data_IF_999712434335
#
_entry.id   IF_999712434335
#
_cell.length_a   1.000
_cell.length_b   1.000
_cell.length_c   1.000
_cell.angle_alpha   90.00
_cell.angle_beta   90.00
_cell.angle_gamma   90.00
#
_symmetry.space_group_name_H-M   'P 1'
#
loop_
_entity.id
_entity.type
_entity.pdbx_description
1 polymer ?
#
# COMPACT_ATOMS: atom_id res chain seq x y z
N UNK A 1 -19.16 -8.81 -6.12
CA UNK A 1 -20.50 -8.98 -5.37
C UNK A 1 -21.15 -9.32 -4.19
N UNK A 2 -21.97 -8.80 -3.85
CA UNK A 2 -22.54 -8.77 -2.59
C UNK A 2 -22.81 -9.68 -2.05
N UNK A 3 -23.14 -11.00 -2.96
CA UNK A 3 -24.08 -12.19 -2.22
C UNK A 3 -23.33 -13.16 -1.68
N UNK A 4 -21.71 -12.81 -1.52
CA UNK A 4 -21.05 -13.88 -0.74
C UNK A 4 -21.02 -13.17 0.87
N UNK A 5 -21.38 -12.42 0.89
CA UNK A 5 -21.00 -10.99 2.48
C UNK A 5 -21.52 -12.32 4.02
N UNK A 6 -22.03 -13.04 3.31
CA UNK A 6 -22.08 -14.31 4.89
C UNK A 6 -21.64 -14.79 5.50
N UNK A 7 -20.49 -14.86 4.50
CA UNK A 7 -18.81 -15.77 5.16
C UNK A 7 -17.53 -15.30 4.33
N UNK A 8 -17.59 -13.94 5.01
CA UNK A 8 -16.36 -13.43 4.72
C UNK A 8 -15.67 -14.08 5.69
N UNK A 9 -13.82 -14.66 4.92
CA UNK A 9 -13.11 -15.08 5.24
C UNK A 9 -12.07 -14.00 5.98
N UNK A 10 -11.52 -14.00 6.84
CA UNK A 10 -10.29 -12.86 6.80
C UNK A 10 -9.30 -13.59 8.06
N UNK A 11 -8.13 -13.11 8.31
CA UNK A 11 -7.17 -13.45 9.62
C UNK A 11 -6.79 -12.52 10.56
N UNK A 12 -6.79 -12.38 11.39
CA UNK A 12 -6.98 -11.55 12.97
C UNK A 12 -5.87 -10.24 12.45
N UNK A 13 -6.36 -8.86 12.09
CA UNK A 13 -5.67 -7.97 12.06
C UNK A 13 -5.55 -6.96 13.29
N UNK A 14 -4.77 -5.74 13.35
CA UNK A 14 -4.35 -4.99 14.34
C UNK A 14 -5.52 -4.31 14.63
N UNK A 15 -5.60 -3.73 15.73
CA UNK A 15 -6.25 -2.52 16.48
C UNK A 15 -6.97 -1.55 16.07
N UNK A 16 -5.79 -1.02 14.88
CA UNK A 16 -5.44 -0.10 13.98
C UNK A 16 -6.22 -0.15 12.67
N UNK A 17 -6.16 -1.15 11.93
CA UNK A 17 -6.41 -1.79 10.59
C UNK A 17 -7.22 -0.77 10.31
N UNK A 18 -8.64 -1.00 10.67
CA UNK A 18 -9.44 -0.02 10.41
C UNK A 18 -9.51 1.50 9.80
N UNK A 19 -8.39 2.15 10.29
CA UNK A 19 -7.85 3.46 9.81
C UNK A 19 -6.93 2.95 9.07
N UNK A 20 -6.38 1.74 8.79
CA UNK A 20 -5.21 1.70 7.37
C UNK A 20 -3.79 1.84 8.26
N UNK A 21 -3.51 1.83 9.25
CA UNK A 21 -2.50 1.39 10.28
C UNK A 21 -1.84 -0.20 10.94
N UNK A 22 -0.96 -0.56 11.07
CA UNK A 22 -0.61 -1.32 11.55
C UNK A 22 0.01 -0.96 12.67
N UNK A 23 -0.29 -2.01 14.27
CA UNK A 23 0.22 -1.13 15.69
C UNK A 23 1.46 -2.13 15.63
N UNK A 24 2.19 -2.31 14.90
CA UNK A 24 3.06 -3.42 15.10
C UNK A 24 2.78 -5.27 15.63
N UNK A 25 1.78 -5.04 15.43
CA UNK A 25 1.55 -6.88 15.58
C UNK A 25 1.59 -7.45 14.74
N UNK A 26 2.14 -7.24 13.47
CA UNK A 26 2.45 -7.86 12.52
C UNK A 26 4.09 -7.83 12.04
N UNK A 27 4.61 -6.71 13.00
CA UNK A 27 6.34 -6.74 13.13
C UNK A 27 6.72 -8.04 13.29
N UNK A 28 8.27 -7.96 13.50
CA UNK A 28 9.42 -9.10 13.56
C UNK A 28 9.24 -8.35 14.96
N UNK A 29 9.26 -9.36 16.37
CA UNK A 29 9.35 -8.92 18.00
C UNK A 29 10.98 -8.17 18.08
N UNK A 30 11.15 -7.44 18.98
CA UNK A 30 12.65 -6.97 18.92
C UNK A 30 13.61 -7.98 19.58
N UNK A 31 14.75 -7.65 19.57
CA UNK A 31 15.83 -9.17 20.14
C UNK A 31 16.02 -9.76 19.04
N UNK A 32 15.21 -10.33 18.22
CA UNK A 32 15.46 -11.26 16.72
C UNK A 32 16.08 -10.80 15.70
N UNK A 33 17.36 -9.91 16.03
CA UNK A 33 18.09 -9.10 15.10
C UNK A 33 19.38 -10.33 14.51
N UNK A 34 19.39 -10.71 13.53
CA UNK A 34 20.73 -11.74 12.66
C UNK A 34 20.66 -12.77 13.18
N UNK A 35 19.17 -13.32 13.67
CA UNK A 35 19.11 -15.01 13.82
C UNK A 35 19.81 -15.64 13.07
N UNK A 36 19.69 -15.69 11.55
CA UNK A 36 20.36 -16.40 10.31
C UNK A 36 21.45 -16.34 9.99
N UNK A 37 22.71 -15.62 10.79
CA UNK A 37 24.11 -15.88 10.78
C UNK A 37 24.50 -16.72 11.36
N UNK A 38 23.87 -17.25 12.43
CA UNK A 38 24.36 -18.31 13.25
C UNK A 38 23.06 -19.73 13.14
N UNK A 39 22.93 -20.52 12.39
CA UNK A 39 22.46 -21.95 12.29
C UNK A 39 22.06 -22.62 13.82
N UNK A 40 21.70 -21.73 14.50
CA UNK A 40 21.68 -22.51 15.92
C UNK A 40 19.96 -22.94 16.33
N UNK A 41 19.66 -23.94 16.31
CA UNK A 41 18.81 -24.78 16.56
C UNK A 41 17.66 -24.07 17.48
N UNK A 42 18.33 -23.64 18.89
CA UNK A 42 17.54 -23.10 19.43
C UNK A 42 17.10 -21.93 19.56
N UNK A 43 17.74 -21.31 18.66
CA UNK A 43 17.27 -19.57 18.34
C UNK A 43 16.82 -19.68 17.34
N UNK A 44 16.22 -20.54 16.34
CA UNK A 44 15.44 -20.32 15.33
C UNK A 44 14.01 -20.83 16.21
N UNK A 45 14.15 -21.99 17.04
CA UNK A 45 12.86 -22.09 17.39
C UNK A 45 12.16 -21.07 18.28
N UNK A 46 12.84 -20.54 19.05
CA UNK A 46 12.64 -19.14 19.89
C UNK A 46 12.52 -18.30 18.87
N UNK A 47 12.78 -17.97 17.87
CA UNK A 47 12.34 -16.91 16.61
C UNK A 47 10.79 -17.37 16.09
N UNK A 48 10.54 -18.63 15.71
CA UNK A 48 9.58 -19.13 15.75
C UNK A 48 8.25 -19.01 16.63
N UNK A 49 8.86 -19.53 17.20
CA UNK A 49 8.16 -19.76 18.39
C UNK A 49 7.69 -17.62 19.34
N UNK A 50 8.31 -16.63 19.47
CA UNK A 50 8.30 -15.87 20.38
C UNK A 50 8.20 -14.45 19.00
N UNK A 51 9.13 -14.56 18.05
CA UNK A 51 9.29 -13.39 16.83
C UNK A 51 8.39 -13.26 15.90
N UNK A 52 7.15 -14.00 15.96
CA UNK A 52 6.39 -13.89 14.55
C UNK A 52 4.94 -14.21 15.03
N UNK A 53 3.85 -13.03 14.76
CA UNK A 53 3.01 -13.76 14.80
C UNK A 53 1.99 -14.58 14.16
N UNK A 54 1.94 -16.13 15.38
CA UNK A 54 1.61 -17.34 14.78
C UNK A 54 -0.26 -17.77 14.66
N UNK A 55 -0.64 -16.47 14.63
CA UNK A 55 -1.72 -16.74 14.22
C UNK A 55 -2.55 -16.96 12.87
N UNK A 56 -2.03 -18.55 12.28
CA UNK A 56 -1.95 -18.54 10.66
C UNK A 56 -4.08 -18.97 10.88
N UNK A 57 -4.32 -18.68 12.12
CA UNK A 57 -6.51 -18.78 11.93
C UNK A 57 -6.88 -18.15 11.18
N UNK A 58 -7.78 -18.73 10.20
CA UNK A 58 -8.74 -17.97 9.10
C UNK A 58 -10.19 -18.28 10.09
N UNK A 59 -10.93 -16.94 10.04
CA UNK A 59 -11.79 -16.73 11.19
C UNK A 59 -12.88 -16.13 9.83
N UNK A 60 -14.21 -16.22 10.55
CA UNK A 60 -14.57 -15.90 9.31
C UNK A 60 -16.18 -15.15 10.38
N UNK A 61 -16.70 -14.15 9.86
CA UNK A 61 -17.39 -13.10 10.03
C UNK A 61 -18.65 -12.64 9.07
N UNK A 62 -19.56 -12.10 9.35
CA UNK A 62 -20.46 -10.87 8.82
C UNK A 62 -19.84 -9.39 8.38
N UNK A 63 -19.27 -9.32 7.36
CA UNK A 63 -18.75 -8.10 7.14
C UNK A 63 -19.80 -6.76 7.66
N UNK A 64 -19.17 -5.94 8.45
CA UNK A 64 -20.21 -4.13 8.20
C UNK A 64 -20.38 -4.05 6.79
N UNK A 65 -21.56 -3.40 6.54
CA UNK A 65 -21.43 -2.59 5.55
C UNK A 65 -20.47 -1.37 4.92
N UNK A 66 -20.28 -1.28 3.93
CA UNK A 66 -19.46 -0.64 3.40
C UNK A 66 -19.48 1.32 4.35
N UNK A 67 -18.45 1.24 4.61
CA UNK A 67 -18.69 2.98 5.13
C UNK A 67 -17.87 4.03 4.41
N UNK A 68 -18.38 5.23 4.38
CA UNK A 68 -17.84 6.56 3.26
C UNK A 68 -18.60 7.33 4.07
N UNK A 69 -17.44 8.32 4.78
CA UNK A 69 -17.97 9.79 5.07
C UNK A 69 -16.85 10.66 4.43
N UNK A 70 -17.48 11.84 4.19
CA UNK A 70 -16.57 12.85 3.68
C UNK A 70 -16.85 14.27 4.75
N UNK A 71 -16.14 14.72 4.94
CA UNK A 71 -16.34 16.67 5.42
C UNK A 71 -15.53 17.54 4.90
N UNK A 72 -15.89 18.38 4.92
CA UNK A 72 -15.29 19.92 4.12
C UNK A 72 -15.62 20.63 4.91
N UNK A 73 -14.57 21.64 5.11
CA UNK A 73 -15.04 23.46 5.25
C UNK A 73 -14.10 24.11 5.33
N UNK A 74 -14.77 25.61 4.50
CA UNK A 74 -14.10 27.00 4.23
C UNK A 74 -14.47 27.99 4.80
N UNK A 75 -13.33 28.72 5.10
CA UNK A 75 -13.63 29.97 5.90
C UNK A 75 -13.10 31.00 4.90
N UNK A 76 -13.20 32.27 4.91
CA UNK A 76 -12.48 33.21 4.63
C UNK A 76 -12.69 33.92 5.91
N UNK A 77 -11.38 34.58 6.30
CA UNK A 77 -11.42 35.97 6.98
C UNK A 77 -11.13 36.93 6.68
N UNK A 78 -11.12 38.14 6.49
CA UNK A 78 -10.90 39.19 6.39
C UNK A 78 -10.36 39.92 7.13
N UNK A 79 -9.16 40.73 7.56
CA UNK A 79 -8.35 41.56 8.00
C UNK A 79 -8.33 42.95 7.73
N UNK A 80 -8.96 44.16 7.44
CA UNK A 80 -8.90 45.20 7.04
C UNK A 80 -9.53 45.20 5.18
N UNK A 81 -8.94 46.42 4.49
CA UNK A 81 -9.30 46.65 2.71
C UNK A 81 -8.19 44.89 2.47
N UNK A 82 -7.18 45.20 2.41
CA UNK A 82 -6.22 44.52 1.88
C UNK A 82 -5.82 43.17 2.27
N UNK A 83 -6.26 43.03 3.01
CA UNK A 83 -6.05 41.58 4.07
C UNK A 83 -6.87 40.72 4.30
N UNK A 84 -6.48 39.04 3.33
CA UNK A 84 -7.84 37.91 3.91
C UNK A 84 -6.52 37.14 4.01
N UNK A 85 -7.22 35.99 5.20
CA UNK A 85 -7.21 34.83 5.41
C UNK A 85 -7.99 33.64 4.74
N UNK A 86 -7.48 32.34 3.92
CA UNK A 86 -8.68 31.61 3.56
C UNK A 86 -8.42 30.05 4.29
N UNK A 87 -9.22 29.47 5.02
CA UNK A 87 -8.79 28.07 5.47
C UNK A 87 -9.60 27.20 4.52
N UNK A 88 -9.28 26.30 3.87
CA UNK A 88 -9.99 24.78 3.80
C UNK A 88 -9.35 23.73 4.38
N UNK A 89 -10.65 22.96 4.65
CA UNK A 89 -9.97 21.37 5.23
C UNK A 89 -10.96 20.62 4.71
N UNK A 90 -10.47 19.02 5.14
CA UNK A 90 -11.15 17.93 4.13
C UNK A 90 -11.16 16.90 5.15
N UNK A 91 -11.98 16.19 5.60
CA UNK A 91 -11.71 14.94 5.80
C UNK A 91 -12.16 13.53 5.26
N UNK A 92 -11.45 12.57 4.47
CA UNK A 92 -12.46 11.21 3.80
C UNK A 92 -12.32 10.59 4.10
N UNK A 93 -13.11 9.40 4.81
CA UNK A 93 -12.99 8.23 5.61
C UNK A 93 -13.70 7.06 4.29
N UNK A 94 -13.32 6.24 4.39
CA UNK A 94 -14.21 5.29 3.50
C UNK A 94 -13.22 3.71 4.33
N UNK A 95 -14.36 2.46 4.88
CA UNK A 95 -13.65 1.35 4.62
C UNK A 95 -14.84 -0.13 3.83
N UNK A 96 -14.51 -0.59 2.94
CA UNK A 96 -15.10 -1.46 2.36
C UNK A 96 -14.31 -2.95 2.14
N UNK A 97 -15.53 -3.52 2.37
CA UNK A 97 -15.30 -4.79 2.01
C UNK A 97 -15.73 -5.50 0.43
N UNK A 98 -14.78 -6.18 -0.19
CA UNK A 98 -14.58 -6.86 -1.01
C UNK A 98 -14.66 -8.86 -1.28
N UNK A 99 -15.52 -9.35 -1.49
CA UNK A 99 -15.19 -10.85 -1.70
C UNK A 99 -15.20 -11.18 -3.43
N UNK A 100 -14.27 -11.83 -3.86
CA UNK A 100 -14.36 -12.49 -5.14
C UNK A 100 -14.10 -14.26 -5.31
N UNK A 101 -15.20 -14.78 -5.51
CA UNK A 101 -15.26 -16.19 -5.30
C UNK A 101 -15.63 -17.07 -6.33
N UNK A 102 -14.65 -17.97 -6.35
CA UNK A 102 -14.46 -18.90 -7.64
C UNK A 102 -14.10 -18.48 -9.07
N UNK A 103 -12.94 -17.49 -8.83
CA UNK A 103 -12.29 -16.74 -10.14
C UNK A 103 -11.37 -17.97 -10.37
N UNK A 104 -11.57 -17.91 -11.58
CA UNK A 104 -10.59 -19.17 -12.51
C UNK A 104 -9.57 -18.54 -12.58
N UNK A 105 -8.56 -19.51 -12.57
CA UNK A 105 -7.06 -18.72 -12.50
C UNK A 105 -6.04 -19.93 -13.62
N UNK A 106 -5.94 -19.99 -14.57
CA UNK A 106 -5.41 -20.31 -15.73
C UNK A 106 -4.84 -20.48 -16.55
N UNK A 107 -3.97 -21.31 -16.94
CA UNK A 107 -2.85 -20.99 -18.17
C UNK A 107 -2.61 -22.24 -18.73
N UNK A 108 -2.85 -21.65 -20.36
CA UNK A 108 -2.74 -22.34 -21.43
C UNK A 108 -1.28 -22.93 -21.76
N UNK A 109 -0.87 -24.18 -22.06
CA UNK A 109 0.14 -24.43 -22.74
C UNK A 109 -0.15 -24.59 -24.18
N UNK A 110 0.34 -26.15 -24.86
CA UNK A 110 0.05 -26.10 -26.23
C UNK A 110 -1.29 -26.64 -26.10
N UNK A 111 -1.78 -26.07 -27.68
CA UNK A 111 -2.93 -26.22 -28.28
C UNK A 111 -3.20 -28.02 -28.74
N UNK A 112 -3.87 -28.87 -27.83
CA UNK A 112 -4.06 -30.49 -29.29
C UNK A 112 -4.85 -29.95 -30.12
N UNK A 113 -4.66 -30.05 -31.05
CA UNK A 113 -5.06 -30.33 -32.51
C UNK A 113 -5.44 -31.44 -32.66
N UNK A 114 -5.46 -32.61 -32.13
CA UNK A 114 -6.43 -34.32 -32.18
C UNK A 114 -7.79 -33.90 -31.93
N UNK A 115 -7.82 -33.38 -29.88
CA UNK A 115 -8.76 -33.43 -29.35
C UNK A 115 -9.63 -32.57 -29.38
N UNK A 116 -8.69 -31.31 -30.41
CA UNK A 116 -9.62 -29.75 -30.65
C UNK A 116 -9.47 -29.16 -29.17
N UNK A 117 -8.67 -28.94 -28.35
CA UNK A 117 -8.64 -28.20 -26.80
C UNK A 117 -7.72 -27.72 -26.65
N UNK A 118 -7.40 -26.74 -25.34
CA UNK A 118 -6.15 -26.52 -25.18
C UNK A 118 -6.10 -27.39 -23.75
N UNK A 119 -4.23 -27.56 -23.79
CA UNK A 119 -3.71 -27.87 -22.86
C UNK A 119 -3.28 -27.69 -21.65
N UNK A 120 -3.82 -27.31 -20.50
CA UNK A 120 -3.49 -26.56 -19.20
C UNK A 120 -2.88 -26.84 -18.97
N UNK A 121 -1.69 -26.10 -18.29
CA UNK A 121 -0.43 -26.29 -17.92
C UNK A 121 -0.57 -26.44 -16.10
N UNK A 122 -1.76 -25.22 -15.51
CA UNK A 122 -2.39 -25.19 -14.55
C UNK A 122 -3.39 -24.88 -14.59
N UNK A 123 -4.38 -25.17 -14.23
CA UNK A 123 -6.22 -24.52 -13.59
C UNK A 123 -6.79 -24.50 -11.79
N UNK A 124 -6.69 -23.34 -11.36
CA UNK A 124 -7.14 -22.88 -10.12
C UNK A 124 -8.42 -22.18 -10.14
N UNK A 125 -9.42 -22.36 -8.95
CA UNK A 125 -10.19 -21.90 -8.43
C UNK A 125 -10.01 -20.96 -7.17
N UNK A 126 -9.53 -19.71 -7.42
CA UNK A 126 -9.70 -18.59 -6.17
C UNK A 126 -10.49 -17.71 -5.46
N UNK A 127 -10.62 -17.87 -4.18
CA UNK A 127 -11.62 -17.36 -3.44
C UNK A 127 -10.96 -16.44 -3.00
N UNK A 128 -11.02 -15.25 -3.16
CA UNK A 128 -10.14 -13.56 -2.02
C UNK A 128 -10.88 -12.50 -1.55
N UNK A 129 -10.54 -12.51 -0.31
CA UNK A 129 -11.81 -11.58 0.52
C UNK A 129 -10.73 -10.17 0.69
N UNK A 130 -11.14 -9.08 0.45
CA UNK A 130 -9.91 -7.66 0.48
C UNK A 130 -10.80 -6.80 1.70
N UNK A 131 -10.32 -6.21 2.59
CA UNK A 131 -11.08 -4.87 3.22
C UNK A 131 -10.01 -4.07 3.25
N UNK A 132 -10.27 -2.85 2.52
CA UNK A 132 -9.85 -1.56 2.32
C UNK A 132 -10.20 -0.62 3.40
N UNK A 133 -9.23 0.06 3.93
CA UNK A 133 -9.67 1.20 4.81
C UNK A 133 -8.65 2.27 4.06
N UNK A 134 -8.74 3.53 3.72
CA UNK A 134 -9.13 4.50 3.41
C UNK A 134 -8.80 5.83 4.34
N UNK A 135 -7.75 6.99 5.02
CA UNK A 135 -8.32 7.91 5.40
C UNK A 135 -7.52 9.37 4.65
N UNK A 136 -8.13 10.34 4.33
CA UNK A 136 -7.06 11.44 3.34
C UNK A 136 -7.58 12.41 4.30
N UNK A 137 -6.65 13.66 4.94
CA UNK A 137 -6.94 14.63 5.20
C UNK A 137 -6.04 16.01 4.43
N UNK A 138 -6.82 16.96 4.43
CA UNK A 138 -6.46 17.97 3.53
C UNK A 138 -6.42 19.31 4.39
N UNK A 139 -5.45 20.13 4.66
CA UNK A 139 -5.45 21.43 5.05
C UNK A 139 -4.80 22.55 4.30
N UNK A 140 -5.76 23.59 3.96
CA UNK A 140 -4.87 24.79 3.06
C UNK A 140 -5.07 25.93 3.97
N UNK A 141 -3.96 26.81 4.01
CA UNK A 141 -3.99 28.64 4.12
C UNK A 141 -3.77 29.00 3.12
N UNK A 142 -4.19 30.33 2.70
CA UNK A 142 -3.69 30.65 1.68
C UNK A 142 -3.78 32.85 2.68
N UNK A 143 -2.83 33.26 2.59
CA UNK A 143 -2.67 34.83 2.73
C UNK A 143 -2.72 35.12 1.63
N UNK A 144 -3.55 36.53 1.65
CA UNK A 144 -3.08 37.48 0.22
C UNK A 144 -3.21 38.82 1.61
N UNK A 145 -1.99 39.82 0.65
CA UNK A 145 -2.09 40.78 1.01
C UNK A 145 -2.31 41.92 0.30
N UNK A 146 -1.96 43.20 -0.13
CA UNK A 146 -1.68 44.08 -0.77
C UNK A 146 -0.39 43.81 -2.15
N UNK A 147 0.94 43.34 -1.61
CA UNK A 147 1.83 42.93 -2.70
C UNK A 147 2.19 41.68 -2.51
N UNK A 148 1.35 40.68 -1.21
CA UNK A 148 2.41 39.79 -0.87
C UNK A 148 1.16 38.45 -1.01
N UNK A 149 1.26 37.40 -1.60
CA UNK A 149 0.39 36.44 -1.26
C UNK A 149 1.29 35.05 -0.31
N UNK A 150 0.89 34.10 0.55
CA UNK A 150 1.40 32.81 0.94
C UNK A 150 0.36 31.73 0.60
N UNK A 151 0.83 30.66 0.34
CA UNK A 151 0.20 29.45 0.46
C UNK A 151 1.15 28.29 1.30
N UNK A 152 0.34 27.76 2.13
CA UNK A 152 0.33 27.02 2.95
C UNK A 152 -0.65 25.59 2.62
N UNK A 153 0.01 24.62 1.92
CA UNK A 153 -1.28 23.55 1.05
C UNK A 153 -0.65 22.47 1.87
N UNK A 154 -1.66 21.40 2.03
CA UNK A 154 -1.25 20.20 3.04
C UNK A 154 -2.45 19.23 2.52
N UNK A 155 -1.47 17.85 2.01
CA UNK A 155 -2.22 16.58 1.69
C UNK A 155 -1.87 15.10 2.68
N UNK A 156 -2.70 14.64 3.11
CA UNK A 156 -2.62 13.24 4.08
C UNK A 156 -3.31 12.65 3.29
N UNK A 157 -2.41 11.19 2.88
CA UNK A 157 -3.48 10.13 2.62
C UNK A 157 -3.03 8.58 3.20
N UNK A 158 -3.54 7.80 4.22
CA UNK A 158 -3.67 6.51 4.73
C UNK A 158 -4.40 5.65 3.68
N UNK A 159 -3.53 4.27 3.41
CA UNK A 159 -4.55 3.35 2.78
C UNK A 159 -3.72 1.82 3.67
N UNK A 160 -5.23 1.51 3.76
CA UNK A 160 -4.59 -0.08 4.20
C UNK A 160 -4.89 -1.03 4.12
N UNK A 161 -5.02 -2.09 3.01
CA UNK A 161 -5.54 -3.32 2.51
C UNK A 161 -5.12 -4.68 3.24
N UNK A 162 -6.59 -5.34 3.65
CA UNK A 162 -5.95 -6.83 4.65
C UNK A 162 -6.68 -7.57 3.52
N UNK A 163 -5.92 -8.38 3.08
CA UNK A 163 -6.32 -9.45 2.09
C UNK A 163 -6.01 -11.36 2.24
N UNK A 164 -6.69 -11.79 2.08
CA UNK A 164 -7.08 -13.16 2.40
C UNK A 164 -7.18 -13.87 1.21
N UNK A 165 -6.45 -14.71 0.56
CA UNK A 165 -7.26 -15.57 -0.48
C UNK A 165 -6.48 -16.81 -0.43
N UNK A 166 -7.47 -18.08 -1.04
CA UNK A 166 -7.45 -19.47 -0.70
C UNK A 166 -7.69 -19.54 -2.18
N UNK A 167 -6.39 -20.55 -2.66
CA UNK A 167 -6.25 -20.95 -4.07
C UNK A 167 -6.60 -22.94 -3.70
N UNK A 168 -6.96 -23.38 -4.87
CA UNK A 168 -7.41 -24.73 -4.75
C UNK A 168 -7.38 -24.96 -6.88
N UNK A 169 -6.43 -26.39 -6.78
CA UNK A 169 -6.94 -26.66 -8.16
C UNK A 169 -5.58 -27.62 -8.51
N UNK A 170 -4.65 -27.60 -9.47
CA UNK A 170 -4.30 -28.28 -9.78
C UNK A 170 -2.95 -27.74 -10.84
N UNK A 171 -1.87 -28.30 -10.93
CA UNK A 171 -0.67 -28.21 -12.25
C UNK A 171 -0.01 -29.05 -13.10
N UNK A 172 0.11 -28.98 -13.89
CA UNK A 172 0.90 -30.11 -14.76
C UNK A 172 1.90 -29.54 -15.78
N UNK A 173 3.06 -29.07 -14.78
CA UNK A 173 4.27 -28.37 -15.05
C UNK A 173 5.39 -29.13 -15.30
N UNK A 174 5.32 -29.71 -14.68
CA UNK A 174 6.32 -31.04 -14.34
C UNK A 174 5.78 -32.41 -13.92
N UNK A 175 5.16 -32.25 -13.22
CA UNK A 175 4.15 -33.34 -13.04
C UNK A 175 2.90 -33.45 -12.67
N UNK A 176 1.32 -33.80 -12.58
CA UNK A 176 -0.10 -33.55 -11.94
C UNK A 176 0.20 -33.66 -10.60
N UNK A 177 -0.42 -32.61 -9.89
CA UNK A 177 -0.98 -32.90 -8.90
C UNK A 177 -1.98 -31.86 -8.29
N UNK A 178 -2.58 -32.24 -7.24
CA UNK A 178 -3.37 -30.92 -6.91
C UNK A 178 -2.52 -30.27 -5.61
N UNK A 179 -2.97 -29.04 -5.71
CA UNK A 179 -2.41 -27.70 -4.97
C UNK A 179 -3.71 -26.81 -3.82
N UNK A 180 -3.16 -26.82 -2.86
CA UNK A 180 -3.72 -25.37 -1.99
C UNK A 180 -3.25 -24.65 -1.27
N UNK A 181 -3.20 -23.64 -1.58
CA UNK A 181 -2.33 -22.26 -1.21
C UNK A 181 -3.49 -21.61 -0.66
N UNK A 182 -2.97 -20.85 0.52
CA UNK A 182 -3.68 -19.83 1.58
C UNK A 182 -2.39 -18.33 1.59
N UNK A 183 -2.92 -17.35 0.97
CA UNK A 183 -2.01 -16.00 1.22
C UNK A 183 -2.76 -14.88 2.04
N UNK A 184 -2.18 -14.53 3.01
CA UNK A 184 -1.92 -13.52 4.13
C UNK A 184 -1.15 -12.50 4.20
N UNK A 185 -1.78 -10.77 2.98
CA UNK A 185 -1.47 -9.80 2.94
C UNK A 185 -2.27 -8.63 4.01
N UNK A 186 -0.96 -7.78 4.33
CA UNK A 186 -1.86 -6.65 4.75
C UNK A 186 -0.31 -5.60 4.48
N UNK A 187 -1.11 -4.11 3.86
CA UNK A 187 -0.08 -3.69 2.79
C UNK A 187 -0.95 -2.34 3.37
N UNK A 188 0.08 -1.24 3.58
CA UNK A 188 -0.49 -0.37 4.36
C UNK A 188 0.41 0.96 3.48
N UNK A 189 -0.17 2.10 2.89
CA UNK A 189 0.36 3.28 2.58
C UNK A 189 0.01 4.59 2.59
N UNK A 190 1.06 5.02 3.55
CA UNK A 190 1.40 6.35 4.08
C UNK A 190 2.01 7.33 3.04
N UNK A 191 1.03 8.29 2.53
CA UNK A 191 1.38 9.86 1.91
C UNK A 191 1.33 10.99 2.11
N UNK A 192 2.09 11.79 2.61
CA UNK A 192 2.04 13.21 3.02
C UNK A 192 2.45 14.02 1.99
N UNK A 193 2.10 15.26 1.02
CA UNK A 193 2.70 16.37 0.86
C UNK A 193 1.98 18.00 1.16
N UNK A 194 3.31 18.52 1.62
CA UNK A 194 3.18 19.71 2.15
C UNK A 194 4.06 21.01 1.13
N UNK A 195 3.42 22.09 0.94
CA UNK A 195 3.93 22.85 -0.13
C UNK A 195 3.47 24.75 0.72
N UNK A 196 4.92 25.24 0.92
CA UNK A 196 4.72 26.30 1.38
C UNK A 196 5.12 27.17 0.03
N UNK A 197 4.33 27.89 -0.12
CA UNK A 197 4.76 29.41 -1.31
C UNK A 197 4.28 30.58 -0.66
N UNK A 198 5.14 31.17 -1.90
CA UNK A 198 4.61 33.07 -1.89
C UNK A 198 5.42 33.42 -3.10
N UNK A 199 4.24 34.62 -3.29
CA UNK A 199 4.25 35.60 -4.73
C UNK A 199 4.44 36.73 -4.27
N UNK A 200 4.94 37.63 -4.56
CA UNK A 200 5.51 38.57 -4.41
C UNK A 200 5.51 39.82 -5.69
N UNK A 201 4.54 40.67 -5.60
CA UNK A 201 4.06 41.65 -6.75
C UNK A 201 5.14 43.09 -6.34
N UNK A 202 6.47 43.03 -7.12
CA UNK A 202 7.46 44.40 -7.32
C UNK A 202 7.22 45.11 -7.99
N UNK A 203 8.12 46.19 -8.02
CA UNK A 203 7.96 47.22 -8.74
C UNK A 203 8.54 47.17 -10.52
N UNK A 204 9.21 45.99 -10.57
CA UNK A 204 9.78 45.63 -11.97
C UNK A 204 9.25 43.91 -12.23
N UNK A 205 8.42 43.84 -11.64
CA UNK A 205 7.56 42.15 -11.41
C UNK A 205 7.09 41.64 -10.57
N UNK A 206 7.26 40.02 -10.71
CA UNK A 206 6.55 39.06 -9.49
C UNK A 206 7.69 38.30 -9.68
N UNK A 207 8.47 37.68 -7.98
CA UNK A 207 8.91 36.83 -7.60
C UNK A 207 7.85 36.10 -6.89
N UNK A 208 7.98 34.12 -7.53
CA UNK A 208 7.18 33.35 -6.68
C UNK A 208 8.43 32.49 -6.62
N UNK A 209 7.54 31.80 -5.73
CA UNK A 209 8.76 30.35 -5.03
C UNK A 209 7.79 29.85 -3.98
N UNK A 210 8.62 28.37 -4.10
CA UNK A 210 7.87 27.22 -3.21
C UNK A 210 9.12 26.76 -2.27
N UNK A 211 8.44 26.03 -1.29
CA UNK A 211 9.34 25.05 -0.55
C UNK A 211 8.32 23.83 -0.48
N UNK A 212 8.81 22.65 -0.81
CA UNK A 212 7.82 21.59 -0.66
C UNK A 212 8.62 20.01 -0.24
N UNK A 213 8.08 19.22 0.64
CA UNK A 213 8.08 18.39 1.20
C UNK A 213 7.08 17.45 1.50
N UNK A 214 7.60 16.14 0.75
CA UNK A 214 7.16 14.94 0.22
C UNK A 214 7.68 13.61 1.10
N UNK A 215 6.76 12.95 1.92
CA UNK A 215 6.91 11.73 2.47
C UNK A 215 5.74 10.52 2.00
N UNK A 216 6.69 9.96 1.37
CA UNK A 216 5.71 8.56 1.29
C UNK A 216 6.19 6.98 1.96
N UNK A 217 5.65 6.33 2.51
CA UNK A 217 5.82 5.14 3.17
C UNK A 217 4.60 3.98 2.46
N UNK A 218 5.76 2.68 2.14
CA UNK A 218 4.89 1.34 2.10
C UNK A 218 5.59 0.48 2.81
N UNK A 219 4.30 -0.05 3.35
CA UNK A 219 4.77 -0.65 4.16
C UNK A 219 3.62 -2.19 4.36
N UNK A 220 4.58 -3.74 3.88
CA UNK A 220 3.92 -4.70 3.99
C UNK A 220 4.09 -5.94 5.23
N UNK A 221 4.02 -5.42 6.14
CA UNK A 221 4.76 -6.54 7.58
C UNK A 221 3.82 -7.91 7.40
N UNK A 222 4.52 -8.79 7.37
CA UNK A 222 4.34 -10.12 7.81
C UNK A 222 3.37 -11.05 6.53
N UNK A 223 3.82 -10.55 5.37
CA UNK A 223 3.16 -11.30 4.04
C UNK A 223 3.21 -12.93 4.48
N UNK A 224 2.51 -13.94 4.33
CA UNK A 224 2.07 -15.40 4.69
C UNK A 224 1.87 -16.04 3.60
N UNK A 225 2.49 -16.99 3.17
CA UNK A 225 2.09 -17.86 2.13
C UNK A 225 2.37 -19.53 2.61
N UNK A 226 1.07 -20.38 2.86
CA UNK A 226 1.20 -21.80 3.16
C UNK A 226 0.80 -22.84 1.81
N UNK A 227 1.51 -23.46 1.50
CA UNK A 227 1.62 -24.10 0.61
C UNK A 227 1.21 -25.60 0.66
N UNK A 228 0.31 -26.36 0.16
CA UNK A 228 0.11 -27.94 0.31
C UNK A 228 -0.05 -29.01 -1.71
N UNK A 229 0.30 -29.70 -1.06
CA UNK A 229 0.16 -30.51 -2.12
C UNK A 229 -0.52 -32.19 -1.82
N UNK A 230 -1.12 -32.71 -2.62
CA UNK A 230 -1.84 -33.43 -2.78
C UNK A 230 -0.35 -35.00 -2.98
N UNK A 231 -0.29 -35.99 -1.66
CA UNK A 231 0.63 -36.71 -1.71
C UNK A 231 -0.11 -37.94 -2.97
N UNK A 232 0.88 -37.95 -3.69
CA UNK A 232 1.28 -38.60 -5.08
C UNK A 232 1.97 -39.60 -5.15
N UNK A 233 2.69 -40.20 -4.20
CA UNK A 233 3.64 -41.66 -4.15
C UNK A 233 2.90 -42.13 -4.20
N UNK A 234 2.09 -43.45 -4.74
CA UNK A 234 1.80 -44.98 -5.33
C UNK A 234 2.10 -45.62 -4.00
N UNK A 235 1.44 -46.20 -3.11
CA UNK A 235 1.94 -47.40 -1.74
C UNK A 235 2.12 -46.05 -0.29
N UNK A 236 2.28 -45.21 -0.33
CA UNK A 236 2.37 -44.43 1.04
C UNK A 236 0.76 -44.48 1.16
N UNK A 237 0.78 -44.73 3.10
CA UNK A 237 -0.30 -44.38 3.62
C UNK A 237 -0.70 -43.39 4.05
N UNK A 238 -0.34 -42.56 3.24
CA UNK A 238 -0.87 -40.99 3.30
C UNK A 238 -1.66 -40.71 1.94
N UNK A 239 -0.96 -41.45 0.69
CA UNK A 239 -1.72 -41.35 -0.48
C UNK A 239 -3.02 -40.50 -0.55
N UNK A 240 -2.89 -39.86 -1.53
CA UNK A 240 -4.22 -38.41 -1.75
C UNK A 240 -4.35 -37.65 -1.02
N UNK A 241 -3.88 -37.78 0.70
CA UNK A 241 -3.68 -36.92 1.49
C UNK A 241 -2.70 -35.57 1.00
N UNK A 242 -3.86 -34.28 1.42
CA UNK A 242 -2.91 -33.16 1.80
C UNK A 242 -1.52 -32.88 3.05
N UNK A 243 -0.37 -33.10 1.73
CA UNK A 243 0.84 -32.56 2.96
C UNK A 243 1.44 -31.18 2.46
N UNK A 244 1.96 -30.30 3.46
CA UNK A 244 2.56 -29.09 3.81
C UNK A 244 3.59 -29.34 2.42
N UNK A 245 3.87 -28.49 1.48
CA UNK A 245 5.12 -28.54 0.65
C UNK A 245 5.88 -27.12 1.39
N UNK A 246 7.47 -28.01 1.63
CA UNK A 246 8.32 -27.38 2.66
C UNK A 246 9.19 -26.10 1.92
N UNK A 247 9.21 -26.11 0.39
CA UNK A 247 9.86 -25.13 -0.07
C UNK A 247 8.54 -23.61 -0.11
N UNK A 248 7.20 -24.13 -0.22
CA UNK A 248 6.47 -22.85 -0.23
C UNK A 248 5.84 -22.39 1.03
N UNK A 249 6.42 -22.57 2.10
CA UNK A 249 6.07 -21.77 3.38
C UNK A 249 6.63 -20.64 3.20
N UNK A 250 6.50 -19.20 3.41
CA UNK A 250 7.47 -18.34 3.54
C UNK A 250 7.01 -17.02 4.20
N UNK A 251 7.02 -16.45 5.10
CA UNK A 251 6.92 -14.58 5.35
C UNK A 251 7.75 -14.18 5.02
N UNK A 252 7.53 -13.02 4.49
CA UNK A 252 8.22 -11.43 3.97
C UNK A 252 7.83 -10.08 4.34
N UNK A 253 8.50 -9.56 5.01
CA UNK A 253 8.65 -8.00 5.43
C UNK A 253 9.24 -7.37 4.45
N UNK A 254 8.29 -5.77 4.12
CA UNK A 254 8.52 -4.85 2.82
C UNK A 254 8.29 -3.60 3.58
N UNK A 255 9.56 -3.17 3.47
CA UNK A 255 9.36 -1.29 3.73
C UNK A 255 10.12 -0.54 3.06
N UNK A 256 9.27 0.49 2.41
CA UNK A 256 9.97 1.61 2.05
C UNK A 256 9.73 2.79 2.43
N UNK A 257 10.70 3.58 2.66
CA UNK A 257 10.69 4.62 3.07
C UNK A 257 11.31 5.84 2.11
N UNK A 258 10.53 6.77 1.46
CA UNK A 258 10.65 8.23 0.86
C UNK A 258 10.44 9.28 1.43
N UNK A 259 11.48 10.30 1.00
CA UNK A 259 11.56 11.58 1.71
C UNK A 259 11.84 12.13 0.57
N UNK A 260 10.91 13.45 -0.18
CA UNK A 260 11.42 14.03 -1.22
C UNK A 260 11.39 16.43 -0.31
N UNK A 261 12.09 16.66 -0.67
CA UNK A 261 12.44 17.80 -0.12
C UNK A 261 12.28 18.63 -1.83
N UNK A 262 11.77 19.98 -2.13
CA UNK A 262 11.81 20.33 -3.35
C UNK A 262 11.76 22.04 -3.09
N UNK A 263 12.44 22.90 -3.92
CA UNK A 263 12.43 24.33 -4.05
C UNK A 263 12.21 24.67 -5.60
N UNK A 264 11.67 25.99 -5.20
CA UNK A 264 11.52 26.20 -6.91
C UNK A 264 11.32 27.79 -6.55
N UNK A 265 11.99 29.15 -7.54
CA UNK A 265 11.99 29.88 -7.44
C UNK A 265 11.68 30.60 -9.17
N UNK A 266 10.74 31.87 -9.26
CA UNK A 266 11.02 32.13 -10.52
C UNK A 266 10.83 33.89 -10.41
N UNK A 267 11.36 34.40 -11.15
CA UNK A 267 10.83 36.40 -11.08
C UNK A 267 10.68 36.19 -12.88
N UNK A 268 9.57 37.28 -13.00
CA UNK A 268 9.25 37.27 -14.11
C UNK A 268 9.47 39.17 -14.12
N UNK A 269 9.80 39.38 -14.90
CA UNK A 269 10.45 41.01 -15.03
C UNK A 269 9.34 41.61 -16.37
N UNK A 270 9.08 42.29 -16.01
CA UNK A 270 8.06 43.65 -16.95
C UNK A 270 9.06 44.34 -17.18
N UNK A 271 9.95 44.49 -18.76
CA UNK A 271 9.87 46.00 -19.00
C UNK A 271 8.90 46.91 -19.40
N UNK A 272 9.10 48.04 -19.50
CA UNK A 272 8.86 49.54 -19.84
C UNK A 272 7.53 49.05 -21.26
N UNK A 273 6.42 49.66 -21.37
CA UNK A 273 5.63 49.32 -22.49
C UNK A 273 6.10 50.45 -23.65
N UNK A 274 6.68 49.76 -24.68
CA UNK A 274 7.29 50.64 -25.74
C UNK A 274 6.46 49.97 -27.40
N UNK A 275 5.66 50.90 -27.73
CA UNK A 275 4.74 51.40 -29.02
C UNK A 275 3.84 49.69 -29.08
N UNK A 276 2.98 49.92 -27.30
CA UNK A 276 1.90 48.78 -27.54
C UNK A 276 2.32 47.42 -27.31
N UNK A 277 3.52 47.17 -26.66
CA UNK A 277 4.41 45.57 -26.49
C UNK A 277 4.74 46.17 -25.35
N UNK A 278 4.85 44.86 -24.68
CA UNK A 278 5.56 45.09 -22.89
C UNK A 278 6.36 43.62 -23.15
N UNK A 279 7.03 43.31 -23.67
CA UNK A 279 8.27 42.74 -23.20
C UNK A 279 8.19 42.29 -21.56
N UNK A 280 8.43 40.36 -21.49
CA UNK A 280 8.50 39.87 -20.33
C UNK A 280 9.42 38.72 -20.34
N UNK A 281 10.84 38.73 -19.26
CA UNK A 281 11.42 37.91 -19.13
C UNK A 281 11.11 37.20 -17.78
N UNK A 282 10.71 35.90 -17.80
CA UNK A 282 10.74 34.94 -17.27
C UNK A 282 12.50 33.75 -16.66
N UNK A 283 12.63 33.94 -15.80
CA UNK A 283 13.56 33.21 -15.09
C UNK A 283 13.67 32.23 -14.00
N UNK A 284 14.03 31.39 -13.74
CA UNK A 284 13.75 30.32 -12.64
C UNK A 284 14.90 29.16 -12.75
N UNK A 285 15.36 28.89 -10.84
CA UNK A 285 15.77 27.90 -10.51
C UNK A 285 14.70 26.72 -9.72
N UNK A 286 15.27 25.51 -9.98
CA UNK A 286 14.34 24.81 -9.29
C UNK A 286 15.37 23.37 -8.96
N UNK A 287 15.38 22.85 -7.61
CA UNK A 287 16.19 21.67 -7.60
C UNK A 287 15.55 20.92 -6.36
N UNK A 288 15.72 19.67 -6.43
CA UNK A 288 14.81 18.68 -5.94
C UNK A 288 16.15 17.23 -5.27
N UNK A 289 15.65 17.09 -4.02
CA UNK A 289 16.29 16.20 -3.24
C UNK A 289 15.59 15.13 -2.53
N UNK A 290 15.86 13.52 -3.65
CA UNK A 290 15.20 12.37 -3.22
C UNK A 290 16.08 11.60 -2.07
N UNK A 291 15.57 11.20 -0.96
CA UNK A 291 16.02 9.70 -0.70
C UNK A 291 14.89 8.87 -0.24
N UNK A 292 15.46 7.54 -0.39
CA UNK A 292 14.53 6.29 -0.27
C UNK A 292 15.59 5.19 0.36
N UNK A 293 14.78 5.00 1.33
CA UNK A 293 15.25 3.54 1.94
C UNK A 293 14.44 2.43 1.59
N UNK A 294 14.56 1.51 1.02
CA UNK A 294 14.21 0.04 0.40
C UNK A 294 14.62 -1.22 1.61
N UNK A 295 13.53 -2.08 2.29
CA UNK A 295 14.05 -2.78 3.29
C UNK A 295 12.84 -4.12 2.90
N UNK A 296 13.81 -5.62 1.98
CA UNK A 296 13.22 -6.72 2.19
C UNK A 296 13.66 -7.76 2.91
N UNK A 297 13.01 -8.24 3.80
CA UNK A 297 13.34 -10.18 4.65
C UNK A 297 12.29 -10.93 4.10
N UNK A 298 12.26 -11.87 3.65
CA UNK A 298 12.17 -12.86 3.90
C UNK A 298 12.33 -14.14 4.26
N UNK A 299 11.48 -15.07 5.04
CA UNK A 299 12.04 -16.08 6.16
C UNK A 299 11.10 -17.50 5.38
N UNK A 300 12.07 -18.47 5.09
CA UNK A 300 11.39 -19.63 4.76
C UNK A 300 11.32 -20.93 5.84
N UNK A 301 10.45 -21.63 5.90
CA UNK A 301 10.46 -22.60 6.62
C UNK A 301 10.87 -23.74 5.55
N UNK A 302 11.92 -24.42 6.63
CA UNK A 302 12.00 -26.06 5.77
C UNK A 302 12.08 -27.25 7.46
N UNK A 303 11.23 -28.01 7.21
CA UNK A 303 11.86 -29.51 8.08
C UNK A 303 13.02 -30.13 7.63
N UNK A 304 13.54 -30.42 8.29
CA UNK A 304 14.74 -31.67 8.33
C UNK A 304 14.22 -32.94 8.75
#
# INVERSE_FOLDING_TARGET
DRTHFRNFKYNKGSATDWLGFDNGMRMVKGGIKGVFDNEDAASVEEMTKQGFNNDWKVRHKKPFPDQRFSFMFGQVFKGGEDRKLALTGALNYSNTGKSYIGMENSRFGVYNKVKDEPIYQYKYTDNQYTRNARLGAMLNLAFTGSKSRFYFRNIFNQLGSNRYTERRGWQNISSLYIQEKAEYIYGSRSTYCGQFSGVHDLPAGTLDWNLGYSYANKNQPDRRIIERQQNDIVGDVNYGKMRIDQNDIYRDFLRLDEHIVSFGANYNYLFNESGGFTPTLKAGVYGEYCKRDYKNRAYYYRFY
#
